data_IF_577738137983
#
_entry.id   IF_577738137983
#
_cell.length_a   1.000
_cell.length_b   1.000
_cell.length_c   1.000
_cell.angle_alpha   90.00
_cell.angle_beta   90.00
_cell.angle_gamma   90.00
#
_symmetry.space_group_name_H-M   'P 1'
#
loop_
_entity.id
_entity.type
_entity.pdbx_description
1 polymer ?
#
# COMPACT_ATOMS: atom_id res chain seq x y z
N UNK A 1 1.30 -30.94 6.94
CA UNK A 1 -0.74 -30.61 6.57
C UNK A 1 -0.58 -29.61 6.76
N UNK A 2 -0.18 -28.41 5.66
CA UNK A 2 -0.99 -27.33 6.00
C UNK A 2 -1.36 -26.61 4.11
N UNK A 3 -1.37 -27.27 3.44
CA UNK A 3 -1.17 -27.48 2.43
C UNK A 3 -1.88 -25.96 1.85
N UNK A 4 -2.30 -24.95 1.69
CA UNK A 4 -3.31 -24.50 0.94
C UNK A 4 -3.67 -22.78 1.77
N UNK A 5 -2.19 -22.57 2.17
CA UNK A 5 -2.14 -20.96 1.78
C UNK A 5 -2.58 -20.76 -0.31
N UNK A 6 -3.55 -20.88 -0.21
CA UNK A 6 -4.26 -20.55 -1.24
C UNK A 6 -3.73 -19.47 -1.65
N UNK A 7 -2.69 -19.53 -3.11
CA UNK A 7 -2.33 -18.28 -4.01
C UNK A 7 -3.50 -17.13 -3.62
N UNK A 8 -2.35 -16.24 -3.37
CA UNK A 8 -3.12 -14.61 -2.83
C UNK A 8 -3.95 -14.71 -4.36
N UNK A 9 -5.22 -14.14 -4.06
CA UNK A 9 -5.63 -14.25 -5.47
C UNK A 9 -5.95 -12.84 -5.86
N UNK A 10 -4.60 -12.55 -6.21
CA UNK A 10 -4.21 -10.83 -6.70
C UNK A 10 -5.32 -10.36 -7.68
N UNK A 11 -5.79 -9.19 -7.71
CA UNK A 11 -6.25 -8.44 -9.08
C UNK A 11 -5.79 -8.38 -10.35
N UNK A 12 -6.61 -8.61 -11.56
CA UNK A 12 -6.49 -8.89 -12.60
C UNK A 12 -5.90 -7.85 -12.85
N UNK A 13 -5.16 -7.53 -13.80
CA UNK A 13 -4.76 -5.92 -14.58
C UNK A 13 -5.68 -5.50 -14.52
N UNK A 14 -6.87 -5.93 -15.40
CA UNK A 14 -8.12 -4.67 -15.88
C UNK A 14 -8.70 -4.72 -14.59
N UNK A 15 -9.05 -5.33 -13.31
CA UNK A 15 -10.32 -5.20 -12.68
C UNK A 15 -9.06 -3.71 -11.72
N UNK A 16 -7.82 -4.10 -11.54
CA UNK A 16 -6.99 -2.91 -10.84
C UNK A 16 -7.21 -1.14 -11.33
N UNK A 17 -7.64 -1.29 -12.90
CA UNK A 17 -7.64 -0.31 -13.87
C UNK A 17 -8.94 0.80 -13.72
N UNK A 18 -9.81 -0.77 -13.59
CA UNK A 18 -11.44 0.05 -13.43
C UNK A 18 -11.52 0.15 -12.00
N UNK A 19 -10.88 -0.22 -10.81
CA UNK A 19 -11.03 0.26 -9.82
C UNK A 19 -10.53 1.67 -9.43
N UNK A 20 -9.18 1.80 -10.14
CA UNK A 20 -8.06 3.25 -10.11
C UNK A 20 -9.46 4.14 -10.81
N UNK A 21 -9.82 4.18 -11.84
CA UNK A 21 -11.07 4.75 -12.73
C UNK A 21 -12.26 5.29 -11.34
N UNK A 22 -12.81 4.13 -11.15
CA UNK A 22 -13.97 4.47 -10.39
C UNK A 22 -14.04 5.37 -9.17
N UNK A 23 -12.01 5.28 -8.95
CA UNK A 23 -12.15 5.91 -7.38
C UNK A 23 -11.67 7.63 -7.98
N UNK A 24 -11.90 7.80 -9.56
CA UNK A 24 -11.46 9.03 -9.54
C UNK A 24 -9.83 9.48 -9.60
N UNK A 25 -9.09 8.61 -9.33
CA UNK A 25 -7.58 8.58 -9.11
C UNK A 25 -6.51 8.98 -10.64
N UNK A 26 -7.19 8.74 -11.26
CA UNK A 26 -6.69 9.05 -12.72
C UNK A 26 -7.47 9.19 -14.01
N UNK A 27 -6.84 10.44 -14.76
CA UNK A 27 -8.08 10.55 -16.30
C UNK A 27 -7.08 9.84 -17.16
N UNK A 28 -7.81 8.74 -17.45
CA UNK A 28 -7.24 7.95 -18.46
C UNK A 28 -8.05 8.59 -20.49
N UNK A 29 -7.44 8.68 -21.37
CA UNK A 29 -5.99 8.03 -21.52
C UNK A 29 -4.79 8.99 -21.45
N UNK A 30 -4.92 10.33 -20.29
CA UNK A 30 -3.74 10.93 -20.33
C UNK A 30 -2.86 10.79 -19.60
N UNK A 31 -3.72 10.27 -18.58
CA UNK A 31 -2.17 10.03 -17.51
C UNK A 31 -2.44 8.30 -17.00
N UNK A 32 -1.67 7.88 -18.52
CA UNK A 32 -1.08 6.13 -18.16
C UNK A 32 -0.07 5.99 -17.44
N UNK A 33 0.60 7.20 -17.41
CA UNK A 33 1.84 6.63 -16.52
C UNK A 33 1.61 6.72 -14.90
N UNK A 34 0.75 7.64 -14.26
CA UNK A 34 -0.02 7.80 -13.01
C UNK A 34 -1.05 6.49 -12.99
N UNK A 35 -1.51 5.65 -13.59
CA UNK A 35 -2.23 4.65 -14.09
C UNK A 35 -1.27 3.09 -13.82
N UNK A 36 -0.14 3.08 -14.29
CA UNK A 36 0.36 1.84 -13.82
C UNK A 36 0.90 2.07 -12.72
N UNK A 37 1.68 3.31 -12.42
CA UNK A 37 2.10 3.43 -10.15
C UNK A 37 0.65 2.61 -9.72
N UNK A 38 -0.32 3.20 -10.12
CA UNK A 38 -1.33 2.86 -8.92
C UNK A 38 -0.98 0.96 -9.14
N UNK A 39 -1.72 0.72 -10.48
CA UNK A 39 -1.99 -0.37 -10.37
C UNK A 39 -1.05 -1.42 -10.28
N UNK A 40 0.32 -0.74 -10.02
CA UNK A 40 1.52 -1.83 -9.12
C UNK A 40 1.71 -1.70 -7.56
N UNK A 41 1.11 -0.61 -7.33
CA UNK A 41 0.84 -0.43 -5.94
C UNK A 41 -0.30 -0.70 -5.52
N UNK A 42 -1.19 -1.09 -6.04
CA UNK A 42 -2.47 -2.10 -5.73
C UNK A 42 -2.32 -4.08 -5.73
N UNK A 43 -1.35 -3.91 -6.53
CA UNK A 43 -0.99 -5.52 -6.57
C UNK A 43 0.10 -5.78 -5.71
N UNK A 44 0.72 -4.79 -5.47
CA UNK A 44 1.84 -5.27 -4.38
C UNK A 44 1.15 -5.92 -3.25
N UNK A 45 1.85 -7.28 -3.01
CA UNK A 45 1.28 -7.96 -1.73
C UNK A 45 2.80 -7.62 -0.47
N UNK A 46 2.37 -7.73 0.74
CA UNK A 46 1.34 -8.11 1.28
C UNK A 46 0.55 -7.24 1.86
N UNK A 47 -1.52 -7.21 1.53
CA UNK A 47 -1.91 -6.04 2.35
C UNK A 47 -1.44 -5.79 4.06
N UNK A 48 -2.06 -4.65 4.61
CA UNK A 48 -1.40 -4.68 5.64
C UNK A 48 -2.60 -5.31 6.87
N UNK A 49 -1.40 -6.25 8.01
CA UNK A 49 -2.62 -7.07 8.73
C UNK A 49 -3.86 -6.14 9.43
N UNK A 50 -4.83 -6.07 10.01
CA UNK A 50 -5.29 -7.29 9.24
C UNK A 50 -5.80 -7.60 8.45
N UNK A 51 -5.61 -7.09 7.09
CA UNK A 51 -6.19 -7.49 5.75
C UNK A 51 -6.25 -8.49 5.38
N UNK A 52 -7.45 -9.44 4.80
CA UNK A 52 -7.53 -10.38 3.71
C UNK A 52 -7.99 -10.42 2.86
N UNK A 53 -7.43 -10.13 1.13
CA UNK A 53 -8.70 -9.83 0.02
C UNK A 53 -8.86 -11.38 -0.34
N UNK A 54 -10.45 -11.66 -0.64
CA UNK A 54 -10.47 -12.74 -1.11
C UNK A 54 -11.98 -12.06 -2.25
N UNK A 55 -12.19 -13.38 -2.87
CA UNK A 55 -13.30 -13.41 -4.03
C UNK A 55 -14.69 -13.79 -3.64
N UNK A 56 -15.79 -13.16 -3.44
CA UNK A 56 -16.68 -14.01 -3.62
C UNK A 56 -17.66 -14.99 -4.24
N UNK A 57 -18.52 -15.83 -4.43
CA UNK A 57 -19.23 -16.28 -4.99
C UNK A 57 -19.14 -15.90 -6.88
N UNK A 58 -19.41 -14.55 -6.53
CA UNK A 58 -19.89 -13.58 -8.16
C UNK A 58 -18.57 -13.46 -8.56
N UNK A 59 -17.54 -13.82 -7.83
CA UNK A 59 -16.12 -12.97 -8.54
C UNK A 59 -15.89 -11.61 -8.12
N UNK A 60 -16.33 -10.87 -7.24
CA UNK A 60 -16.06 -9.87 -6.95
C UNK A 60 -15.48 -9.76 -5.58
N UNK A 61 -13.93 -8.82 -5.94
CA UNK A 61 -13.35 -8.87 -4.58
C UNK A 61 -13.77 -7.93 -3.55
N UNK A 62 -13.91 -8.37 -2.01
CA UNK A 62 -13.80 -8.14 -0.87
C UNK A 62 -12.78 -8.07 -0.26
N UNK A 63 -12.17 -7.34 0.89
CA UNK A 63 -11.49 -7.15 1.57
C UNK A 63 -11.82 -7.97 3.34
N UNK A 64 -11.40 -8.60 3.87
CA UNK A 64 -11.86 -8.77 5.49
C UNK A 64 -10.45 -8.58 6.49
N UNK A 65 -10.93 -7.79 7.12
CA UNK A 65 -10.23 -7.97 8.52
C UNK A 65 -10.75 -9.39 9.35
N UNK A 66 -9.09 -9.78 9.35
CA UNK A 66 -9.16 -11.27 10.40
C UNK A 66 -9.40 -11.43 11.72
N UNK A 67 -9.20 -10.07 12.51
CA UNK A 67 -9.53 -9.78 14.01
C UNK A 67 -10.69 -8.94 14.16
N UNK A 68 -11.34 -8.59 13.64
CA UNK A 68 -12.53 -7.42 13.32
C UNK A 68 -13.59 -8.65 12.94
N UNK A 69 -13.13 -9.37 11.81
CA UNK A 69 -14.60 -9.85 10.66
C UNK A 69 -15.11 -9.11 10.17
N UNK A 70 -14.69 -7.61 10.20
CA UNK A 70 -15.52 -6.53 9.45
C UNK A 70 -14.77 -6.85 7.85
N UNK A 71 -15.76 -6.78 6.89
CA UNK A 71 -15.60 -6.92 5.43
C UNK A 71 -16.02 -5.35 4.42
N UNK A 72 -15.26 -5.56 3.58
CA UNK A 72 -15.26 -4.11 2.86
C UNK A 72 -14.74 -4.44 1.28
N UNK A 73 -15.57 -3.64 0.72
CA UNK A 73 -15.04 -3.90 -0.91
C UNK A 73 -14.31 -2.29 -1.48
N UNK A 74 -13.84 -1.70 -0.30
CA UNK A 74 -12.99 -0.81 -0.57
C UNK A 74 -11.58 -1.06 -0.20
N UNK A 75 -10.39 -0.85 -1.16
CA UNK A 75 -9.35 -1.27 -1.09
C UNK A 75 -8.31 -0.53 0.34
N UNK A 76 -8.57 -1.17 1.60
CA UNK A 76 -7.97 -1.24 2.59
C UNK A 76 -6.74 0.40 2.90
N UNK A 77 -6.12 0.24 1.70
CA UNK A 77 -4.63 1.12 0.98
C UNK A 77 -5.68 2.19 0.48
N UNK A 78 -6.85 2.67 0.12
CA UNK A 78 -7.62 3.46 -0.97
C UNK A 78 -6.60 4.87 -0.23
N UNK A 79 -7.28 5.27 0.86
CA UNK A 79 -6.37 6.41 1.47
C UNK A 79 -4.84 6.76 0.41
N UNK A 80 -3.90 6.09 0.99
CA UNK A 80 -2.89 5.92 0.36
C UNK A 80 -2.67 5.66 -1.21
N UNK A 81 -3.28 5.31 -1.95
CA UNK A 81 -3.23 5.37 -3.53
C UNK A 81 -3.81 6.77 -3.80
N UNK A 82 -4.53 7.40 -3.05
CA UNK A 82 -5.07 8.81 -3.47
C UNK A 82 -3.71 9.57 -2.99
N UNK A 83 -3.10 9.85 -1.52
CA UNK A 83 -1.85 10.69 -1.55
C UNK A 83 -1.00 10.16 -2.36
N UNK A 84 -0.82 8.59 -3.15
CA UNK A 84 0.03 8.56 -3.85
C UNK A 84 -0.45 9.33 -5.66
N UNK A 85 -1.68 9.13 -6.09
CA UNK A 85 -1.76 9.86 -7.02
C UNK A 85 -1.41 11.51 -7.07
N UNK A 86 -1.65 11.91 -6.03
CA UNK A 86 -1.65 13.39 -5.57
C UNK A 86 -0.04 14.21 -5.41
N UNK A 87 1.34 12.91 -4.87
CA UNK A 87 2.19 13.38 -4.97
C UNK A 87 2.81 13.15 -6.30
N UNK A 88 2.40 11.98 -7.18
CA UNK A 88 3.08 11.71 -8.65
C UNK A 88 2.57 12.55 -9.64
N UNK A 89 1.45 13.13 -9.44
CA UNK A 89 1.17 14.25 -10.52
C UNK A 89 1.70 15.36 -9.98
N UNK A 90 2.06 16.06 -8.72
CA UNK A 90 2.44 17.19 -8.44
C UNK A 90 4.47 17.04 -8.92
N UNK A 91 4.83 15.84 -9.00
CA UNK A 91 5.84 14.80 -9.82
C UNK A 91 6.22 15.28 -10.87
N UNK A 92 5.12 15.07 -11.74
CA UNK A 92 4.54 15.28 -13.25
C UNK A 92 4.83 16.40 -13.60
N UNK A 93 4.16 17.45 -13.01
CA UNK A 93 3.44 18.70 -13.31
C UNK A 93 5.24 19.88 -13.13
N UNK A 94 6.54 19.46 -12.53
CA UNK A 94 7.41 20.08 -12.25
C UNK A 94 7.92 20.28 -13.40
N UNK A 95 9.39 21.16 -13.63
CA UNK A 95 9.53 21.73 -15.30
C UNK A 95 10.25 20.78 -15.38
N UNK A 96 11.05 19.86 -16.40
CA UNK A 96 11.92 18.91 -16.82
C UNK A 96 13.02 19.78 -16.89
N UNK A 97 14.30 19.08 -16.33
CA UNK A 97 15.68 19.25 -15.95
C UNK A 97 16.23 19.60 -15.01
N UNK A 98 15.33 19.61 -13.30
CA UNK A 98 16.31 19.07 -12.24
C UNK A 98 15.40 17.88 -11.37
N UNK A 99 15.38 16.91 -12.74
CA UNK A 99 13.99 15.81 -11.95
C UNK A 99 15.02 14.74 -11.30
N UNK A 100 15.95 14.52 -11.58
CA UNK A 100 16.96 13.12 -10.89
C UNK A 100 17.54 14.05 -9.63
N UNK A 101 18.05 15.59 -9.28
CA UNK A 101 18.42 15.51 -8.09
C UNK A 101 17.55 15.89 -6.94
N UNK A 102 16.22 16.24 -7.33
CA UNK A 102 14.84 16.07 -6.75
C UNK A 102 14.33 14.94 -5.73
N UNK A 103 14.59 13.97 -6.99
CA UNK A 103 13.80 12.46 -7.15
C UNK A 103 14.73 12.08 -6.17
N UNK A 104 16.23 12.36 -6.15
CA UNK A 104 17.51 11.14 -4.92
C UNK A 104 17.23 12.20 -3.53
N UNK A 105 16.96 13.40 -3.89
CA UNK A 105 16.85 14.46 -2.46
C UNK A 105 15.61 13.73 -2.12
N UNK A 106 14.44 13.53 -2.65
CA UNK A 106 13.07 13.33 -2.07
C UNK A 106 13.22 11.43 -1.78
N UNK A 107 13.78 10.63 -2.27
CA UNK A 107 14.22 9.13 -2.17
C UNK A 107 14.92 9.26 -1.11
N UNK A 108 16.02 9.87 -0.77
CA UNK A 108 16.96 9.83 0.30
C UNK A 108 16.20 10.51 1.90
N UNK A 109 15.21 11.27 1.33
CA UNK A 109 14.20 11.76 2.72
C UNK A 109 13.49 10.93 3.16
N UNK A 110 12.91 10.46 1.97
CA UNK A 110 11.99 9.27 2.92
C UNK A 110 13.05 7.88 3.21
N UNK A 111 13.93 7.42 2.36
CA UNK A 111 14.64 6.52 2.74
C UNK A 111 14.82 6.71 4.72
N UNK A 112 15.69 7.93 4.80
CA UNK A 112 16.18 8.46 6.83
C UNK A 112 14.60 8.61 7.02
N UNK A 113 13.77 8.85 6.86
CA UNK A 113 12.90 9.05 7.56
C UNK A 113 12.40 7.29 7.86
N UNK A 114 12.04 6.45 6.70
CA UNK A 114 12.05 5.05 6.63
C UNK A 114 13.24 4.15 7.74
N UNK A 115 14.30 4.77 8.10
CA UNK A 115 15.43 4.27 8.32
C UNK A 115 15.30 4.60 10.05
N UNK A 116 15.29 5.90 10.11
CA UNK A 116 14.39 6.23 11.68
C UNK A 116 13.49 5.54 12.40
N UNK A 117 12.80 5.32 11.39
CA UNK A 117 11.66 5.06 11.93
C UNK A 117 11.60 3.56 12.66
N UNK A 118 12.10 2.65 11.64
CA UNK A 118 12.75 1.41 11.63
C UNK A 118 13.38 0.83 12.65
N UNK A 119 14.45 2.06 13.12
CA UNK A 119 15.34 1.84 13.93
C UNK A 119 14.89 1.45 15.23
N UNK A 120 13.25 2.71 15.33
CA UNK A 120 12.94 3.19 16.30
C UNK A 120 12.37 2.01 17.34
N UNK A 121 12.14 1.21 16.21
CA UNK A 121 11.57 -0.33 16.77
C UNK A 121 12.15 -1.32 17.47
N UNK A 122 12.32 -1.23 19.20
CA UNK A 122 13.31 -2.36 19.49
C UNK A 122 12.19 -3.46 20.02
N UNK A 123 13.13 -4.76 20.05
CA UNK A 123 12.02 -5.73 20.34
C UNK A 123 12.10 -5.70 21.99
N UNK A 124 11.16 -6.23 22.38
CA UNK A 124 11.33 -6.77 24.33
C UNK A 124 10.46 -8.24 24.03
N UNK A 125 11.97 -8.97 24.44
CA UNK A 125 11.84 -10.75 25.06
C UNK A 125 10.29 -10.86 25.67
N UNK A 126 9.54 -11.54 25.66
CA UNK A 126 8.38 -12.11 26.74
C UNK A 126 7.48 -12.68 25.82
N UNK A 127 7.98 -13.80 25.23
CA UNK A 127 7.25 -14.64 24.88
C UNK A 127 6.37 -15.10 23.50
N UNK A 128 5.88 -13.76 23.45
CA UNK A 128 4.99 -13.30 22.00
C UNK A 128 6.54 -12.35 21.71
N UNK A 129 6.41 -12.01 20.50
CA UNK A 129 6.79 -11.39 19.24
C UNK A 129 6.48 -9.46 19.71
N UNK A 130 6.89 -8.60 20.38
CA UNK A 130 6.51 -7.27 20.79
C UNK A 130 7.93 -6.23 20.22
N UNK A 131 7.33 -5.60 19.96
CA UNK A 131 8.10 -4.28 19.22
C UNK A 131 7.87 -3.16 19.99
N UNK A 132 8.72 -2.33 20.51
CA UNK A 132 8.29 -1.10 21.42
C UNK A 132 9.25 0.16 20.19
N UNK A 133 8.39 1.12 19.97
CA UNK A 133 8.76 2.02 19.53
C UNK A 133 9.52 3.21 20.32
N UNK A 134 10.86 2.65 20.52
CA UNK A 134 11.66 4.32 21.41
C UNK A 134 11.41 5.37 21.66
N UNK A 135 10.74 5.80 20.43
CA UNK A 135 10.94 7.60 19.94
C UNK A 135 9.05 7.25 20.89
N UNK A 136 8.04 7.12 20.09
CA UNK A 136 6.54 6.93 20.43
C UNK A 136 6.53 6.61 21.66
N UNK A 137 6.58 5.16 22.18
CA UNK A 137 6.58 4.72 23.74
C UNK A 137 5.27 3.73 22.96
N UNK A 138 5.36 3.54 21.44
CA UNK A 138 4.46 2.68 21.29
C UNK A 138 4.57 1.26 21.19
N UNK A 139 3.67 -0.01 21.37
CA UNK A 139 4.28 -1.36 21.61
C UNK A 139 3.08 -2.11 20.44
N UNK A 140 3.95 -2.21 19.33
CA UNK A 140 3.23 -3.76 18.50
C UNK A 140 3.44 -4.71 18.48
N UNK A 141 2.58 -5.40 18.55
CA UNK A 141 2.73 -7.53 18.64
C UNK A 141 2.73 -7.95 17.48
N UNK A 142 3.40 -9.11 17.26
CA UNK A 142 3.39 -9.55 15.98
C UNK A 142 2.11 -10.96 16.36
#
# INVERSE_FOLDING_TARGET
KDSERTYMESWRRQERRDYIVSLDLVRLPEEEALSRVLEDAIASPPLPPPWEMRRDVQGQVFYMDWVSGDVTHSHPLEQQLRELAGACRECLELPPGKDEARANEFVERWQREADQDLFSWQKIGCGRICFENSFTGEQAQE
#
